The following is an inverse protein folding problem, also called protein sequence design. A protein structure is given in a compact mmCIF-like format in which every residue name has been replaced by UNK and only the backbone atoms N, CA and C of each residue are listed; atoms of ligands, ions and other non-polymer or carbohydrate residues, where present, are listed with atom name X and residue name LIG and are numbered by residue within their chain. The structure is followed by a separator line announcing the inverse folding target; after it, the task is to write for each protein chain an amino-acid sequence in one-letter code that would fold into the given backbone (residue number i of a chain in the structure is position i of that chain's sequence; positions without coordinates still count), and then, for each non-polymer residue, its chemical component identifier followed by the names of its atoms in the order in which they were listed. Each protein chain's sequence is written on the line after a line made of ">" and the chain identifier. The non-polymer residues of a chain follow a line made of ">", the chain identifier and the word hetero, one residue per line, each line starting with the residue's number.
data_IF_548842261079
#
_entry.id   IF_548842261079
#
_cell.length_a   1.000
_cell.length_b   1.000
_cell.length_c   1.000
_cell.angle_alpha   90.00
_cell.angle_beta   90.00
_cell.angle_gamma   90.00
#
_symmetry.space_group_name_H-M   'P 1'
#
loop_
_entity.id
_entity.type
_entity.pdbx_description
1 polymer ?
#
# COMPACT_ATOMS: atom_id res chain seq x y z
N UNK A 1 29.04 -15.81 -52.30
CA UNK A 1 29.30 -16.07 -50.98
C UNK A 1 28.77 -15.06 -50.27
N UNK A 2 27.71 -14.39 -50.01
CA UNK A 2 27.18 -12.98 -49.33
C UNK A 2 26.05 -12.98 -48.72
N UNK A 3 25.57 -14.27 -48.36
CA UNK A 3 23.83 -14.22 -47.58
C UNK A 3 23.51 -14.59 -46.57
N UNK A 4 25.14 -14.74 -45.52
CA UNK A 4 24.38 -15.86 -44.34
C UNK A 4 24.76 -14.57 -42.72
N UNK A 5 25.14 -13.35 -43.30
CA UNK A 5 25.46 -12.37 -41.95
C UNK A 5 24.26 -11.72 -41.35
N UNK A 6 23.33 -12.05 -42.06
CA UNK A 6 22.09 -10.75 -41.41
C UNK A 6 20.92 -11.46 -40.48
N UNK A 7 21.16 -12.66 -40.67
CA UNK A 7 20.22 -13.59 -39.12
C UNK A 7 21.22 -13.85 -37.86
N UNK A 8 21.90 -12.92 -37.29
CA UNK A 8 22.71 -13.17 -35.81
C UNK A 8 22.33 -11.53 -35.09
N UNK A 9 22.02 -10.92 -35.96
CA UNK A 9 21.21 -9.59 -35.13
C UNK A 9 19.94 -9.52 -34.77
N UNK A 10 19.16 -10.50 -35.15
CA UNK A 10 18.35 -10.45 -34.28
C UNK A 10 17.52 -11.18 -32.95
N UNK A 11 18.21 -12.16 -32.10
CA UNK A 11 18.33 -12.65 -31.28
C UNK A 11 18.81 -11.96 -29.78
N UNK A 12 18.75 -10.69 -29.60
CA UNK A 12 19.17 -10.05 -28.80
C UNK A 12 19.05 -8.96 -28.10
N UNK A 13 17.37 -8.78 -28.74
CA UNK A 13 16.32 -7.64 -28.33
C UNK A 13 15.51 -8.43 -27.31
N UNK A 14 15.34 -9.44 -26.86
CA UNK A 14 14.81 -9.65 -25.08
C UNK A 14 15.58 -9.76 -23.89
N UNK A 15 16.22 -9.06 -23.75
CA UNK A 15 17.03 -8.90 -22.57
C UNK A 15 15.55 -7.78 -21.58
N UNK A 16 14.62 -8.46 -20.92
CA UNK A 16 14.16 -7.76 -20.40
C UNK A 16 15.01 -7.23 -19.23
N UNK A 17 15.31 -5.96 -19.45
CA UNK A 17 15.56 -4.77 -18.63
C UNK A 17 15.48 -4.95 -16.98
N UNK A 18 15.53 -6.10 -16.32
CA UNK A 18 14.91 -5.68 -14.60
C UNK A 18 15.05 -4.35 -14.08
N UNK A 19 13.91 -4.23 -13.20
CA UNK A 19 13.97 -3.30 -13.08
C UNK A 19 15.28 -2.56 -12.30
N UNK A 20 15.21 -1.07 -12.91
CA UNK A 20 16.71 -0.20 -12.45
C UNK A 20 17.00 -0.55 -11.25
N UNK A 21 18.45 -0.20 -10.73
CA UNK A 21 18.93 0.08 -9.37
C UNK A 21 18.20 1.42 -8.37
N UNK A 22 17.82 2.54 -9.63
CA UNK A 22 17.37 3.62 -9.02
C UNK A 22 15.60 3.32 -8.66
N UNK A 23 15.23 2.33 -9.57
CA UNK A 23 13.97 2.23 -9.28
C UNK A 23 13.53 1.53 -7.80
N UNK A 24 14.24 0.70 -7.47
CA UNK A 24 14.59 0.05 -6.35
C UNK A 24 14.85 1.10 -5.15
N UNK A 25 15.84 1.62 -5.30
CA UNK A 25 15.92 3.40 -4.45
C UNK A 25 14.75 3.45 -3.79
N UNK A 26 13.82 3.71 -4.50
CA UNK A 26 12.45 4.25 -3.82
C UNK A 26 11.57 3.88 -2.72
N UNK A 27 12.19 1.98 -2.54
CA UNK A 27 11.03 1.69 -2.23
C UNK A 27 11.88 1.55 -0.26
N UNK A 28 11.15 1.58 0.50
CA UNK A 28 11.21 1.11 1.60
C UNK A 28 11.88 -0.69 1.65
N UNK A 29 12.63 -1.33 3.24
CA UNK A 29 12.28 -2.68 3.38
C UNK A 29 10.68 -2.92 3.10
N UNK A 30 10.68 -4.07 2.62
CA UNK A 30 9.45 -4.98 2.93
C UNK A 30 8.78 -5.01 4.52
N UNK A 31 7.23 -4.78 4.74
CA UNK A 31 6.92 -4.93 5.85
C UNK A 31 5.48 -5.44 5.66
N UNK A 32 4.75 -5.42 7.00
CA UNK A 32 3.34 -6.44 6.78
C UNK A 32 2.43 -4.74 7.69
N UNK A 33 1.42 -4.92 7.42
CA UNK A 33 0.32 -3.67 7.96
C UNK A 33 -0.33 -4.29 8.65
N UNK A 34 0.09 -4.37 10.20
CA UNK A 34 -1.07 -5.16 11.32
C UNK A 34 -2.18 -4.12 11.79
N UNK A 35 -3.50 -4.36 11.98
CA UNK A 35 -4.51 -4.20 12.89
C UNK A 35 -3.71 -4.24 14.30
N UNK A 36 -3.62 -3.15 15.18
CA UNK A 36 -3.22 -3.18 16.64
C UNK A 36 -4.22 -3.56 17.74
N UNK A 37 -5.52 -4.05 17.21
CA UNK A 37 -6.86 -4.56 17.86
C UNK A 37 -6.67 -6.01 17.66
N UNK A 38 -6.64 -6.74 16.61
CA UNK A 38 -6.58 -8.06 15.73
C UNK A 38 -5.34 -8.78 15.56
N UNK A 39 -4.22 -8.02 15.22
CA UNK A 39 -3.19 -8.26 15.14
C UNK A 39 -2.82 -8.98 13.48
N UNK A 40 -3.61 -8.65 13.19
CA UNK A 40 -4.48 -9.14 11.34
C UNK A 40 -3.56 -8.60 10.81
N UNK A 41 -2.61 -9.02 9.40
CA UNK A 41 -1.74 -8.17 8.56
C UNK A 41 -3.18 -7.97 6.98
N UNK A 42 -2.80 -6.41 7.18
CA UNK A 42 -3.75 -6.18 5.52
C UNK A 42 -3.39 -6.52 4.44
N UNK A 43 -4.22 -7.28 3.94
CA UNK A 43 -4.42 -8.05 2.78
C UNK A 43 -5.01 -8.14 1.69
N UNK A 44 -4.78 -7.86 0.60
CA UNK A 44 -6.19 -8.13 -0.63
C UNK A 44 -6.40 -9.45 -1.15
N UNK A 45 -5.25 -10.09 -0.85
CA UNK A 45 -4.85 -11.10 -1.86
C UNK A 45 -5.25 -12.47 -1.27
N UNK A 46 -5.90 -12.22 0.45
CA UNK A 46 -6.08 -13.64 1.12
C UNK A 46 -7.20 -14.71 0.78
N UNK A 47 -8.07 -13.84 -0.50
CA UNK A 47 -8.71 -14.98 -1.07
C UNK A 47 -8.06 -15.55 -2.40
N UNK A 48 -7.11 -14.99 -3.03
CA UNK A 48 -6.15 -15.34 -4.58
C UNK A 48 -5.08 -16.33 -3.90
N UNK A 49 -4.09 -15.77 -2.62
CA UNK A 49 -3.03 -16.62 -2.71
C UNK A 49 -3.03 -16.88 -1.26
N UNK A 50 -2.38 -18.16 -1.04
CA UNK A 50 -2.02 -19.06 0.08
C UNK A 50 -0.44 -18.49 1.00
N UNK A 51 0.29 -17.61 -0.07
CA UNK A 51 1.71 -17.25 0.28
C UNK A 51 1.44 -16.04 1.64
N UNK A 52 2.31 -16.50 2.64
CA UNK A 52 2.55 -15.09 3.87
C UNK A 52 3.12 -13.81 3.43
N UNK A 53 3.85 -14.34 2.50
CA UNK A 53 4.85 -12.88 1.54
C UNK A 53 4.08 -11.74 0.81
N UNK A 54 3.16 -12.51 0.41
CA UNK A 54 1.96 -11.95 -0.17
C UNK A 54 0.75 -10.47 0.68
N UNK A 55 1.31 -10.25 2.17
CA UNK A 55 0.73 -9.90 2.97
C UNK A 55 1.83 -8.51 3.85
N UNK A 56 2.79 -8.79 2.42
CA UNK A 56 4.07 -7.53 2.70
C UNK A 56 3.39 -6.84 1.94
N UNK A 57 4.42 -5.42 2.05
CA UNK A 57 4.19 -3.87 1.48
C UNK A 57 5.67 -3.34 1.05
N UNK A 58 5.96 -2.63 0.06
CA UNK A 58 6.81 -1.85 -0.01
C UNK A 58 6.39 -0.46 0.40
N UNK A 59 6.77 0.54 1.05
CA UNK A 59 6.42 2.44 0.87
C UNK A 59 7.13 2.94 -0.14
N UNK A 60 6.08 3.15 -1.03
CA UNK A 60 6.89 4.39 -1.92
C UNK A 60 6.46 5.71 -1.33
N UNK A 61 7.10 6.82 -1.28
CA UNK A 61 6.68 8.01 -1.34
C UNK A 61 5.94 8.38 -2.37
N UNK A 62 5.21 9.93 -2.27
CA UNK A 62 4.48 10.53 -3.48
C UNK A 62 4.60 11.99 -3.26
N UNK A 63 6.02 12.41 -4.46
CA UNK A 63 5.82 13.95 -4.20
C UNK A 63 4.20 14.59 -4.82
N UNK A 64 3.67 15.70 -3.50
CA UNK A 64 2.78 16.41 -3.71
C UNK A 64 2.70 16.71 -4.92
N UNK A 65 2.20 16.82 -6.06
CA UNK A 65 1.34 18.01 -7.05
C UNK A 65 0.66 18.89 -6.39
N UNK A 66 0.71 20.20 -7.05
CA UNK A 66 -0.31 21.04 -6.62
C UNK A 66 -2.22 20.57 -6.76
N UNK A 67 -2.15 20.05 -7.52
CA UNK A 67 -3.88 19.01 -7.95
C UNK A 67 -3.93 18.20 -6.76
N UNK A 68 -2.89 17.33 -5.94
CA UNK A 68 -3.27 16.57 -5.30
C UNK A 68 -3.34 16.86 -3.84
N UNK A 69 -2.79 18.16 -3.63
CA UNK A 69 -2.45 19.20 -2.57
C UNK A 69 -4.43 19.91 -2.00
N UNK A 70 -4.76 20.14 -3.51
CA UNK A 70 -5.74 20.68 -3.57
C UNK A 70 -7.25 19.42 -3.34
N UNK A 71 -6.89 18.35 -3.50
CA UNK A 71 -7.78 17.55 -3.06
C UNK A 71 -8.07 16.89 -1.61
N UNK A 72 -6.97 17.21 -1.29
CA UNK A 72 -7.00 16.76 0.12
C UNK A 72 -7.43 17.91 1.20
N UNK A 73 -8.88 17.97 1.89
CA UNK A 73 -8.86 18.50 2.38
C UNK A 73 -8.38 19.34 4.34
N UNK A 74 -7.34 18.11 4.13
CA UNK A 74 -6.55 18.77 5.64
C UNK A 74 -4.64 18.70 5.22
N UNK A 75 -4.54 18.93 3.92
CA UNK A 75 -2.73 19.34 3.28
C UNK A 75 -2.18 20.24 4.11
N UNK A 76 -3.40 21.32 4.78
CA UNK A 76 -2.36 22.34 5.66
C UNK A 76 -2.23 22.28 7.07
N UNK A 77 -3.72 20.98 6.96
CA UNK A 77 -3.29 20.84 8.79
C UNK A 77 -2.30 19.80 9.43
N UNK A 78 -1.87 18.90 8.25
CA UNK A 78 -1.41 17.63 8.46
C UNK A 78 -0.14 17.30 7.52
N UNK A 79 0.72 17.62 8.04
CA UNK A 79 1.86 18.49 7.50
C UNK A 79 3.03 16.61 6.63
N UNK A 80 2.05 15.46 7.16
CA UNK A 80 2.81 14.17 6.66
C UNK A 80 2.51 13.89 5.41
N UNK A 81 3.78 13.17 4.62
CA UNK A 81 3.95 13.03 3.44
C UNK A 81 2.91 12.33 2.83
N UNK A 82 3.10 12.00 1.38
CA UNK A 82 2.01 11.02 1.10
C UNK A 82 2.32 10.19 0.08
N UNK A 83 1.95 8.70 0.14
CA UNK A 83 2.35 7.31 -0.18
C UNK A 83 1.15 6.76 -0.81
N UNK A 84 2.63 5.43 -1.47
CA UNK A 84 1.66 4.38 -1.85
C UNK A 84 1.92 2.90 -0.99
N UNK A 85 1.18 2.23 -0.57
CA UNK A 85 1.97 0.81 -0.44
C UNK A 85 1.70 -0.20 -1.56
N UNK A 86 3.11 -0.43 -2.07
CA UNK A 86 3.23 -1.38 -3.16
C UNK A 86 3.60 -2.79 -3.19
N UNK A 87 2.69 -3.72 -3.69
CA UNK A 87 2.72 -5.17 -3.58
C UNK A 87 4.24 -6.22 -3.78
N UNK A 88 5.16 -6.57 -3.61
CA UNK A 88 5.73 -7.36 -3.83
C UNK A 88 5.51 -8.16 -5.04
N UNK A 89 4.40 -8.37 -5.78
CA UNK A 89 4.10 -8.92 -6.53
C UNK A 89 4.15 -7.82 -8.14
N UNK A 90 4.50 -7.09 -8.09
CA UNK A 90 4.77 -5.79 -9.10
C UNK A 90 4.68 -4.57 -8.55
N UNK A 91 5.62 -3.80 -9.54
CA UNK A 91 6.03 -2.41 -8.87
C UNK A 91 5.22 -1.49 -8.99
N UNK A 92 3.96 -1.97 -9.95
CA UNK A 92 2.72 -0.66 -10.36
C UNK A 92 1.88 -1.46 -9.72
N UNK A 93 2.06 -2.43 -8.74
CA UNK A 93 0.86 -3.12 -7.98
C UNK A 93 0.46 -2.44 -7.05
N UNK A 94 -0.23 -1.66 -6.45
CA UNK A 94 -1.11 -0.47 -5.24
C UNK A 94 -2.26 -0.69 -4.65
N UNK A 95 -1.76 -1.13 -3.13
CA UNK A 95 -2.82 -1.31 -2.22
C UNK A 95 -3.90 -0.02 -2.72
N UNK A 96 -5.29 -0.81 -2.88
CA UNK A 96 -6.04 0.51 -3.56
C UNK A 96 -7.56 0.49 -2.51
N UNK A 97 -8.26 1.66 -1.85
CA UNK A 97 -9.54 1.67 -1.71
C UNK A 97 -10.49 1.57 -2.62
N UNK A 98 -10.98 0.50 -3.00
CA UNK A 98 -12.32 0.17 -3.77
C UNK A 98 -13.60 0.56 -3.27
N UNK A 99 -13.59 0.63 -2.24
CA UNK A 99 -14.91 1.22 -1.48
C UNK A 99 -14.96 0.99 -0.18
N UNK A 100 -15.59 2.20 0.79
CA UNK A 100 -15.22 1.93 1.94
C UNK A 100 -15.25 0.66 3.03
N UNK A 101 -15.62 -0.47 2.27
CA UNK A 101 -15.16 -1.97 3.51
C UNK A 101 -14.66 -2.95 2.39
N UNK A 102 -13.73 -2.03 1.73
CA UNK A 102 -13.46 -3.16 0.26
C UNK A 102 -11.83 -2.78 0.21
N UNK A 103 -10.89 -3.11 0.20
CA UNK A 103 -9.51 -2.90 -0.12
C UNK A 103 -9.09 -3.80 -1.40
N UNK A 104 -8.27 -3.44 -2.36
CA UNK A 104 -7.99 -4.41 -3.50
C UNK A 104 -6.38 -3.55 -3.93
N UNK A 105 -6.73 -4.02 -5.51
CA UNK A 105 -5.56 -3.13 -5.93
C UNK A 105 -5.57 -2.41 -7.15
N UNK A 106 -4.85 -1.68 -7.40
CA UNK A 106 -4.70 -0.63 -8.76
C UNK A 106 -3.30 -0.56 -9.02
N UNK A 107 -3.39 -0.36 -10.61
CA UNK A 107 -1.90 0.45 -11.46
C UNK A 107 -1.79 1.76 -9.94
N UNK A 108 -0.29 1.59 -9.74
CA UNK A 108 -0.16 2.88 -8.83
C UNK A 108 0.06 4.03 -9.60
N UNK A 109 0.74 3.95 -10.87
CA UNK A 109 0.83 4.92 -12.34
C UNK A 109 -0.65 5.55 -12.57
N UNK A 110 -1.91 4.47 -12.79
CA UNK A 110 -2.91 4.95 -13.89
C UNK A 110 -3.65 5.69 -12.50
N UNK A 111 -3.77 5.43 -11.31
CA UNK A 111 -4.43 5.78 -10.15
C UNK A 111 -4.21 7.78 -10.37
N UNK A 112 -2.62 7.98 -10.14
CA UNK A 112 -2.15 9.33 -10.48
C UNK A 112 -2.51 9.79 -11.12
N UNK A 113 -2.89 9.13 -12.24
CA UNK A 113 -2.71 9.61 -13.93
C UNK A 113 -4.81 9.91 -13.63
N UNK A 114 -5.39 9.50 -13.36
CA UNK A 114 -6.72 9.49 -13.28
C UNK A 114 -7.05 10.45 -12.39
N UNK A 115 -6.09 10.17 -11.01
CA UNK A 115 -6.55 11.34 -10.06
C UNK A 115 -7.79 10.87 -9.14
N UNK A 116 -7.86 9.16 -9.15
CA UNK A 116 -8.66 9.15 -8.58
C UNK A 116 -8.46 8.64 -7.04
N UNK A 117 -7.00 8.69 -6.49
CA UNK A 117 -6.71 9.19 -5.29
C UNK A 117 -6.80 7.69 -4.33
N UNK A 118 -6.93 6.62 -5.17
CA UNK A 118 -7.79 5.36 -4.32
C UNK A 118 -6.30 4.45 -3.75
N UNK A 119 -5.56 4.64 -4.44
CA UNK A 119 -3.38 4.18 -3.78
C UNK A 119 -3.13 5.38 -3.30
N UNK A 120 -3.34 6.45 -2.34
CA UNK A 120 -2.79 7.79 -2.14
C UNK A 120 -3.13 7.27 -0.62
N UNK A 121 -2.01 7.44 0.36
CA UNK A 121 -2.34 7.79 1.49
C UNK A 121 -1.30 8.33 2.58
N UNK A 122 -1.41 8.92 3.62
CA UNK A 122 -0.90 9.63 4.59
C UNK A 122 -0.83 8.85 5.82
N UNK A 123 0.34 8.72 6.62
CA UNK A 123 0.88 7.85 8.04
C UNK A 123 0.81 9.26 8.55
N UNK A 124 -0.24 8.80 9.62
CA UNK A 124 -0.08 9.73 11.13
C UNK A 124 0.32 9.14 12.14
N UNK A 125 1.56 9.41 12.45
CA UNK A 125 2.22 8.80 13.80
C UNK A 125 1.01 9.18 14.79
N UNK A 126 0.98 8.24 16.25
CA UNK A 126 0.49 8.39 17.45
C UNK A 126 1.72 8.01 18.27
N UNK A 127 1.08 8.52 19.57
CA UNK A 127 2.13 8.66 20.56
C UNK A 127 2.24 7.55 21.51
N UNK A 128 2.20 6.53 20.96
CA UNK A 128 2.58 5.20 21.65
C UNK A 128 2.86 4.30 20.49
N UNK A 129 3.65 4.99 19.38
CA UNK A 129 4.36 3.95 18.05
C UNK A 129 3.36 3.49 17.00
N UNK A 130 1.95 3.76 17.51
CA UNK A 130 1.05 2.98 16.50
C UNK A 130 1.18 4.20 15.06
N UNK A 131 0.49 4.18 14.22
CA UNK A 131 -0.34 4.75 13.36
C UNK A 131 -1.54 4.74 12.64
N UNK A 132 -2.60 6.12 12.68
CA UNK A 132 -3.55 5.54 11.69
C UNK A 132 -2.88 6.02 9.97
N UNK A 133 -3.34 5.21 9.44
CA UNK A 133 -3.51 5.38 7.98
C UNK A 133 -4.47 6.37 7.47
N UNK A 134 -4.20 7.39 6.58
CA UNK A 134 -5.14 7.70 6.23
C UNK A 134 -5.77 7.88 4.83
N UNK A 135 -6.69 7.44 4.06
CA UNK A 135 -6.60 7.29 2.52
C UNK A 135 -7.27 8.56 2.09
N UNK A 136 -6.76 9.16 0.68
CA UNK A 136 -6.76 9.85 0.26
C UNK A 136 -8.29 10.28 -0.79
N UNK A 137 -8.57 8.62 -0.87
CA UNK A 137 -10.07 8.74 -1.44
C UNK A 137 -11.12 9.68 -0.22
N UNK A 138 -11.94 10.06 -1.10
CA UNK A 138 -13.13 11.02 -0.87
C UNK A 138 -12.62 12.34 -0.02
N UNK A 139 -11.07 12.98 -0.54
CA UNK A 139 -11.12 14.32 0.15
C UNK A 139 -9.76 14.27 1.52
N UNK A 140 -9.84 12.52 1.95
CA UNK A 140 -8.65 12.41 2.82
C UNK A 140 -9.69 12.78 3.65
N UNK A 141 -10.95 12.30 4.52
CA UNK A 141 -11.36 12.27 5.62
C UNK A 141 -11.51 11.04 6.48
N UNK A 142 -10.68 10.01 5.58
CA UNK A 142 -11.03 8.87 6.24
C UNK A 142 -9.71 7.93 6.19
N UNK A 143 -9.57 7.10 7.28
CA UNK A 143 -8.50 6.54 7.72
C UNK A 143 -8.93 4.87 7.69
N UNK A 144 -8.15 4.14 7.57
CA UNK A 144 -8.14 2.58 7.56
C UNK A 144 -8.98 1.98 9.08
N UNK A 145 -9.69 1.43 9.57
CA UNK A 145 -9.54 0.49 10.63
C UNK A 145 -10.41 -0.46 10.31
N UNK A 146 -11.07 -1.34 10.93
CA UNK A 146 -11.40 -2.37 11.11
C UNK A 146 -12.49 -2.31 11.83
N UNK A 147 -13.48 -3.43 11.63
CA UNK A 147 -14.88 -3.13 12.09
C UNK A 147 -15.54 -4.11 12.68
N UNK A 148 -16.15 -4.38 13.29
CA UNK A 148 -17.28 -5.29 14.34
C UNK A 148 -18.34 -5.98 13.30
N UNK A 149 -18.11 -7.02 12.30
CA UNK A 149 -18.80 -7.66 11.54
C UNK A 149 -18.59 -9.08 11.70
N UNK A 150 -19.39 -9.83 12.59
CA UNK A 150 -19.05 -11.21 12.53
C UNK A 150 -19.71 -12.27 11.41
N UNK A 151 -20.31 -11.24 10.51
CA UNK A 151 -20.67 -11.96 9.26
C UNK A 151 -19.25 -12.01 8.24
N UNK A 152 -18.51 -11.54 8.69
CA UNK A 152 -16.93 -11.19 7.54
C UNK A 152 -16.20 -11.98 8.86
N UNK A 153 -15.49 -12.86 8.30
CA UNK A 153 -14.15 -13.72 8.72
C UNK A 153 -13.17 -12.09 8.87
N UNK A 154 -12.43 -12.18 10.20
CA UNK A 154 -12.08 -11.75 10.68
C UNK A 154 -10.65 -10.70 9.85
N UNK A 155 -10.27 -11.75 9.15
CA UNK A 155 -8.78 -11.48 8.00
C UNK A 155 -9.36 -10.38 7.30
N UNK A 156 -10.64 -10.38 7.48
CA UNK A 156 -11.32 -9.40 6.04
C UNK A 156 -12.28 -8.20 6.45
N UNK A 157 -12.16 -7.47 7.60
CA UNK A 157 -12.67 -7.00 8.40
C UNK A 157 -12.03 -5.89 8.31
N UNK A 158 -11.25 -4.95 7.33
CA UNK A 158 -11.04 -3.97 7.36
C UNK A 158 -11.81 -3.07 6.31
N UNK A 159 -11.69 -1.54 6.31
CA UNK A 159 -12.24 -0.85 6.03
C UNK A 159 -11.83 0.75 6.42
N UNK A 160 -12.64 1.58 5.37
CA UNK A 160 -12.17 3.09 5.71
C UNK A 160 -13.88 3.55 7.16
N UNK A 161 -13.42 4.40 7.67
CA UNK A 161 -13.82 5.29 9.03
C UNK A 161 -13.64 6.52 8.91
N UNK A 162 -14.08 7.52 9.57
CA UNK A 162 -13.63 8.81 10.25
C UNK A 162 -12.13 8.44 10.65
N UNK A 163 -11.51 9.57 10.05
CA UNK A 163 -9.76 9.57 11.27
C UNK A 163 -10.50 10.16 12.67
N UNK A 164 -9.69 10.06 13.44
CA UNK A 164 -9.68 10.91 14.49
C UNK A 164 -8.01 11.33 15.03
N UNK A 165 -8.42 12.66 14.25
CA UNK A 165 -7.25 13.76 14.38
C UNK A 165 -7.22 14.66 15.43
N UNK A 166 -8.30 14.35 16.66
CA UNK A 166 -7.75 15.13 17.85
C UNK A 166 -7.36 14.22 18.71
N UNK A 167 -5.51 14.64 19.25
CA UNK A 167 -4.71 13.94 20.05
C UNK A 167 -5.21 13.63 20.90
N UNK A 168 -6.34 14.73 21.94
CA UNK A 168 -6.80 14.66 23.34
C UNK A 168 -7.68 13.29 23.15
N UNK A 169 -8.30 12.92 21.90
CA UNK A 169 -9.08 11.44 22.21
C UNK A 169 -8.70 10.49 22.48
N UNK A 170 -8.69 9.62 23.33
CA UNK A 170 -8.18 7.97 23.18
C UNK A 170 -8.36 7.34 21.73
N UNK A 171 -7.72 7.28 21.23
CA UNK A 171 -8.37 6.20 19.92
C UNK A 171 -7.91 5.00 19.75
N UNK A 172 -9.46 5.04 19.52
CA UNK A 172 -10.03 3.28 19.02
C UNK A 172 -8.99 2.35 18.94
N UNK A 173 -8.65 1.46 19.29
CA UNK A 173 -7.88 0.52 18.82
C UNK A 173 -7.97 -0.30 17.08
N UNK A 174 -9.61 -0.23 16.67
CA UNK A 174 -10.04 -0.57 15.73
C UNK A 174 -8.68 0.16 14.48
N UNK A 175 -9.42 1.75 15.10
CA UNK A 175 -8.33 2.64 13.87
C UNK A 175 -6.45 2.42 13.61
N UNK A 176 -6.08 1.68 14.82
CA UNK A 176 -4.76 2.21 15.10
C UNK A 176 -3.70 0.67 13.99
N UNK A 177 -3.20 1.03 14.02
CA UNK A 177 -1.79 0.03 12.94
C UNK A 177 -0.58 0.11 13.44
N UNK A 178 0.05 -0.85 13.34
CA UNK A 178 1.69 -1.01 13.30
C UNK A 178 2.15 -1.69 11.70
N UNK A 179 3.21 -0.88 12.04
CA UNK A 179 4.85 -1.81 10.74
C UNK A 179 5.33 -2.87 11.61
N UNK A 180 5.38 -3.81 11.28
CA UNK A 180 6.09 -5.35 11.29
C UNK A 180 6.99 -5.60 10.79
N UNK A 181 7.78 -6.13 11.08
CA UNK A 181 9.15 -7.11 9.75
C UNK A 181 8.31 -7.46 8.96
N UNK A 182 9.00 -8.08 7.64
CA UNK A 182 8.12 -8.75 6.29
C UNK A 182 7.69 -10.20 7.25
N UNK A 183 7.13 -10.39 6.50
CA UNK A 183 6.15 -11.67 7.15
C UNK A 183 6.75 -12.72 6.03
N UNK A 184 7.45 -13.78 6.50
CA UNK A 184 8.20 -14.89 5.38
C UNK A 184 7.86 -16.28 5.91
N UNK A 185 7.84 -17.28 4.88
CA UNK A 185 8.12 -18.52 5.31
C UNK A 185 8.97 -18.80 5.60
N UNK A 186 9.50 -19.42 7.24
CA UNK A 186 10.13 -20.07 7.50
C UNK A 186 10.88 -21.45 6.76
N UNK A 187 11.96 -21.77 6.07
CA UNK A 187 12.24 -22.72 5.39
C UNK A 187 12.99 -23.20 6.61
N UNK A 188 12.60 -24.88 6.86
CA UNK A 188 13.17 -25.82 7.94
C UNK A 188 14.22 -26.49 6.83
N UNK A 189 15.47 -26.18 7.78
CA UNK A 189 16.62 -26.57 7.02
C UNK A 189 16.94 -28.29 7.92
N UNK A 190 16.59 -28.95 7.40
CA UNK A 190 16.55 -30.32 7.48
C UNK A 190 18.22 -31.04 7.88
#
# INVERSE_FOLDING_TARGET
>A
MKKFFILFFALLSFLKAGPSLDELADFTPMFAIRSLETGISLSPFRKTSKRLEDQNWFLKEIVPSEELKDKDMHSQDLPFGYVQFVSPKGSDICLAVLSEKSFGTKSCKQDLQDGAMQTIFSIIPMTNGSVQIRSLTNGGNQCMGTFPDSSIAIENRFGLGGCLLDRSIVTELSKLFFFSPAIIEASVIY
#
